data_IF_463192607881
#
_entry.id   IF_463192607881
#
_cell.length_a   1.000
_cell.length_b   1.000
_cell.length_c   1.000
_cell.angle_alpha   90.00
_cell.angle_beta   90.00
_cell.angle_gamma   90.00
#
_symmetry.space_group_name_H-M   'P 1'
#
loop_
_entity.id
_entity.type
_entity.pdbx_description
1 polymer ?
#
# COMPACT_ATOMS: atom_id res chain seq x y z
N UNK A 1 -16.15 11.65 3.85
CA UNK A 1 -15.66 10.95 2.67
C UNK A 1 -15.57 11.96 1.63
N UNK A 2 -14.71 12.24 1.02
CA UNK A 2 -14.30 12.96 -0.43
C UNK A 2 -13.83 11.92 -1.08
N UNK A 3 -14.50 11.83 -2.39
CA UNK A 3 -13.95 10.72 -3.60
C UNK A 3 -12.98 11.86 -4.86
N UNK A 4 -11.86 11.85 -5.16
CA UNK A 4 -11.65 12.77 -6.18
C UNK A 4 -11.03 11.12 -7.13
N UNK A 5 -11.33 11.69 -8.30
CA UNK A 5 -11.07 10.91 -9.50
C UNK A 5 -10.20 11.84 -10.49
N UNK A 6 -9.25 11.16 -11.00
CA UNK A 6 -8.21 12.02 -11.97
C UNK A 6 -7.69 11.23 -12.96
N UNK A 7 -8.16 12.00 -14.20
CA UNK A 7 -7.46 10.74 -15.57
C UNK A 7 -5.95 11.65 -15.99
N UNK A 8 -5.21 10.83 -16.05
CA UNK A 8 -4.27 10.73 -16.91
C UNK A 8 -4.20 10.48 -18.23
N UNK A 9 -3.97 11.72 -18.87
CA UNK A 9 -3.83 11.36 -20.84
C UNK A 9 -2.59 11.57 -21.33
N UNK A 10 -2.04 10.80 -22.18
CA UNK A 10 -1.19 11.13 -22.93
C UNK A 10 -1.35 12.64 -23.89
N UNK A 11 -0.24 13.52 -23.81
CA UNK A 11 -0.46 15.14 -24.51
C UNK A 11 -0.62 14.87 -25.70
N UNK A 12 -0.12 14.08 -26.53
CA UNK A 12 0.36 14.25 -27.69
C UNK A 12 -0.61 13.34 -28.64
N UNK A 13 -1.48 12.28 -28.60
CA UNK A 13 -2.26 11.52 -28.58
C UNK A 13 -3.83 11.66 -27.94
N UNK A 14 -3.56 12.50 -26.58
CA UNK A 14 -4.87 12.08 -26.30
C UNK A 14 -5.64 11.09 -25.02
N UNK A 15 -4.82 9.73 -25.40
CA UNK A 15 -5.31 8.76 -25.29
C UNK A 15 -5.11 8.60 -23.49
N UNK A 16 -6.36 8.31 -23.04
CA UNK A 16 -6.40 7.74 -21.43
C UNK A 16 -5.16 7.54 -21.11
N UNK A 17 -4.36 7.24 -19.97
CA UNK A 17 -2.79 6.33 -19.31
C UNK A 17 -3.18 6.09 -18.37
N UNK A 18 -3.99 6.69 -17.55
CA UNK A 18 -4.46 6.03 -15.89
C UNK A 18 -5.75 6.79 -15.67
N UNK A 19 -6.41 6.48 -14.42
CA UNK A 19 -7.31 6.56 -13.60
C UNK A 19 -6.59 6.56 -12.39
N UNK A 20 -6.90 7.16 -11.35
CA UNK A 20 -6.74 7.84 -10.08
C UNK A 20 -7.76 8.16 -9.51
N UNK A 21 -8.20 7.27 -8.41
CA UNK A 21 -9.70 7.63 -7.18
C UNK A 21 -8.89 8.14 -5.78
N UNK A 22 -9.40 9.19 -5.50
CA UNK A 22 -8.44 9.20 -4.15
C UNK A 22 -9.81 9.42 -3.30
N UNK A 23 -9.65 8.72 -2.06
CA UNK A 23 -10.77 8.65 -0.89
C UNK A 23 -10.08 9.30 0.29
N UNK A 24 -10.25 10.34 0.56
CA UNK A 24 -10.21 11.28 1.92
C UNK A 24 -11.26 11.21 2.83
N UNK A 25 -10.97 10.53 4.00
CA UNK A 25 -11.77 10.35 5.51
C UNK A 25 -11.79 11.81 5.83
N UNK A 26 -12.82 12.69 5.64
CA UNK A 26 -12.81 13.96 6.68
C UNK A 26 -13.43 13.65 7.91
N UNK A 27 -11.95 13.62 9.23
CA UNK A 27 -12.67 12.97 10.49
C UNK A 27 -13.36 15.11 10.90
N UNK A 28 -13.81 14.34 11.91
CA UNK A 28 -14.74 15.96 11.90
C UNK A 28 -15.42 16.67 11.43
N UNK A 29 -15.52 16.46 9.93
CA UNK A 29 -16.08 18.06 9.10
C UNK A 29 -17.76 17.10 8.80
N UNK A 30 -18.20 16.28 9.65
CA UNK A 30 -19.44 16.01 9.15
C UNK A 30 -20.75 16.82 10.15
N UNK A 31 -21.67 16.27 9.68
CA UNK A 31 -22.72 16.21 10.39
C UNK A 31 -24.01 17.65 9.89
N UNK A 32 -23.41 17.90 8.44
CA UNK A 32 -24.39 18.64 7.57
C UNK A 32 -25.65 18.44 6.82
N UNK A 33 -25.62 17.06 7.44
CA UNK A 33 -27.13 16.45 6.69
C UNK A 33 -28.40 17.25 7.19
N UNK A 34 -28.50 18.27 6.99
CA UNK A 34 -30.48 18.52 7.35
C UNK A 34 -31.33 17.25 7.36
N UNK A 35 -32.44 16.98 7.80
CA UNK A 35 -33.16 15.81 8.14
C UNK A 35 -33.54 15.47 7.08
N UNK A 36 -33.21 16.00 5.66
CA UNK A 36 -33.95 15.64 4.19
C UNK A 36 -32.78 15.11 3.14
N UNK A 37 -31.47 14.57 3.35
CA UNK A 37 -31.08 14.38 2.43
C UNK A 37 -30.82 12.82 2.37
N UNK A 38 -31.50 12.15 1.70
CA UNK A 38 -31.19 10.69 1.49
C UNK A 38 -30.10 10.43 0.91
N UNK A 39 -29.62 9.30 1.83
CA UNK A 39 -27.98 9.06 2.10
C UNK A 39 -27.64 8.64 -0.01
N UNK A 40 -26.28 9.08 -0.40
CA UNK A 40 -26.19 8.85 -1.63
C UNK A 40 -25.89 7.22 -1.65
N UNK A 41 -26.47 6.27 -2.22
CA UNK A 41 -26.19 4.83 -2.67
C UNK A 41 -25.13 5.02 -2.75
N UNK A 42 -24.37 4.44 -1.36
CA UNK A 42 -23.12 3.48 -2.23
C UNK A 42 -22.78 3.13 -2.88
N UNK A 43 -22.51 3.34 -4.07
CA UNK A 43 -22.19 2.31 -5.32
C UNK A 43 -21.45 1.19 -5.13
N UNK A 44 -21.76 0.02 -4.38
CA UNK A 44 -21.96 -1.38 -4.04
C UNK A 44 -20.61 -1.61 -4.97
N UNK A 45 -19.02 -0.79 -4.65
CA UNK A 45 -18.11 -2.04 -5.15
C UNK A 45 -18.16 -3.08 -3.82
N UNK A 46 -18.14 -4.02 -4.17
CA UNK A 46 -18.41 -5.69 -3.99
C UNK A 46 -17.60 -5.33 -2.24
N UNK A 47 -18.52 -5.74 -1.61
CA UNK A 47 -17.77 -6.13 0.17
C UNK A 47 -16.49 -6.65 -0.18
N UNK A 48 -14.92 -6.78 -0.15
CA UNK A 48 -14.02 -7.40 -0.23
C UNK A 48 -14.06 -8.25 1.18
N UNK A 49 -14.20 -9.90 0.72
CA UNK A 49 -14.18 -10.86 1.44
C UNK A 49 -13.61 -10.52 2.33
N UNK A 50 -14.01 -10.82 3.91
CA UNK A 50 -12.81 -11.26 4.90
C UNK A 50 -11.83 -11.61 4.81
N UNK A 51 -10.40 -10.80 4.72
CA UNK A 51 -9.14 -11.75 4.77
C UNK A 51 -9.63 -12.76 5.84
N UNK A 52 -8.66 -14.38 5.03
CA UNK A 52 -8.90 -15.07 6.19
C UNK A 52 -7.81 -14.96 7.07
N UNK A 53 -7.20 -15.46 7.99
CA UNK A 53 -6.34 -14.77 9.05
C UNK A 53 -5.10 -16.19 8.47
N UNK A 54 -4.26 -15.21 7.72
CA UNK A 54 -3.13 -16.10 7.30
C UNK A 54 -1.63 -16.42 8.37
N UNK A 55 -2.25 -15.96 9.69
CA UNK A 55 -1.46 -16.14 10.60
C UNK A 55 -0.65 -17.29 10.45
N UNK A 56 -1.12 -18.73 10.43
CA UNK A 56 -1.42 -19.89 10.62
C UNK A 56 -0.44 -20.65 9.50
N UNK A 57 -0.04 -20.24 8.28
CA UNK A 57 0.13 -21.21 7.05
C UNK A 57 1.82 -20.23 6.89
N UNK A 58 2.34 -21.19 6.98
CA UNK A 58 4.16 -20.98 6.55
C UNK A 58 4.13 -20.53 5.19
N UNK A 59 5.00 -19.30 5.13
CA UNK A 59 5.04 -18.41 3.90
C UNK A 59 5.72 -19.13 3.13
N UNK A 60 5.52 -19.29 1.48
CA UNK A 60 6.00 -20.02 0.62
C UNK A 60 7.69 -19.51 0.17
N UNK A 61 7.49 -17.81 0.46
CA UNK A 61 8.76 -17.03 0.81
C UNK A 61 8.68 -15.71 1.38
N UNK A 62 10.16 -15.57 2.00
CA UNK A 62 10.20 -14.71 3.05
C UNK A 62 11.26 -13.76 2.54
N UNK A 63 10.91 -12.21 2.29
CA UNK A 63 12.36 -11.46 2.00
C UNK A 63 12.29 -10.31 3.03
N UNK A 64 13.77 -10.40 3.65
CA UNK A 64 14.09 -9.21 4.55
C UNK A 64 14.59 -8.22 3.38
N UNK A 65 14.02 -6.66 3.80
CA UNK A 65 14.92 -5.42 2.89
C UNK A 65 14.65 -4.26 4.40
N UNK A 66 15.72 -4.06 4.80
CA UNK A 66 15.97 -2.92 5.16
C UNK A 66 15.75 -1.49 4.55
N UNK A 67 15.32 -0.90 4.98
CA UNK A 67 14.95 0.41 4.71
C UNK A 67 16.19 1.46 5.34
N UNK A 68 16.85 2.64 4.32
CA UNK A 68 17.42 3.50 4.72
C UNK A 68 17.14 4.37 6.20
N UNK A 69 18.36 4.47 6.85
CA UNK A 69 18.15 5.62 7.79
C UNK A 69 17.55 6.68 7.31
N UNK A 70 17.82 7.59 5.90
CA UNK A 70 18.15 8.46 5.10
C UNK A 70 16.77 8.17 4.17
N UNK A 71 15.62 7.11 4.02
CA UNK A 71 14.99 6.55 3.06
C UNK A 71 13.87 7.62 3.13
N UNK A 72 12.89 8.43 4.03
CA UNK A 72 12.06 9.27 3.95
C UNK A 72 12.70 10.57 3.88
N UNK A 73 14.06 11.06 3.80
CA UNK A 73 14.42 12.12 3.65
C UNK A 73 14.58 12.04 1.57
N UNK A 74 15.36 11.07 1.71
CA UNK A 74 15.47 10.81 -0.15
C UNK A 74 13.87 10.84 -0.84
N UNK A 75 12.95 9.79 -0.70
CA UNK A 75 11.65 9.84 -0.71
C UNK A 75 10.77 11.24 -1.04
N UNK A 76 11.15 12.09 0.18
CA UNK A 76 9.95 13.25 0.01
C UNK A 76 10.79 14.04 -1.11
N UNK A 77 11.69 13.92 -2.27
CA UNK A 77 11.98 14.93 -2.91
C UNK A 77 11.45 15.13 -3.69
N UNK A 78 10.75 13.57 -4.48
CA UNK A 78 10.32 13.22 -5.42
C UNK A 78 8.98 13.24 -4.81
N UNK A 79 7.83 13.35 -4.33
CA UNK A 79 6.66 12.81 -4.28
C UNK A 79 5.76 13.57 -2.76
N UNK A 80 6.42 13.20 -1.63
CA UNK A 80 5.90 13.68 -0.31
C UNK A 80 6.36 14.44 0.34
N UNK A 81 6.42 15.73 0.73
CA UNK A 81 7.27 16.68 1.72
C UNK A 81 6.27 16.89 3.03
N UNK A 82 5.40 16.29 3.32
CA UNK A 82 4.55 16.31 4.87
C UNK A 82 5.90 16.48 5.91
N UNK A 83 5.95 17.38 6.67
CA UNK A 83 7.00 17.41 7.49
C UNK A 83 6.90 16.13 8.59
N UNK A 84 5.59 15.67 8.71
CA UNK A 84 5.37 14.44 9.68
C UNK A 84 6.26 13.32 9.38
N UNK A 85 6.92 13.29 8.21
CA UNK A 85 7.62 12.24 7.96
C UNK A 85 9.63 12.41 7.95
N UNK A 86 9.52 14.16 8.43
CA UNK A 86 11.41 14.72 9.02
C UNK A 86 11.09 15.12 9.92
N UNK A 87 9.97 15.88 10.26
CA UNK A 87 10.20 16.96 11.66
C UNK A 87 10.03 16.01 12.81
N UNK A 88 11.02 15.45 13.83
CA UNK A 88 11.11 15.45 14.46
C UNK A 88 9.02 15.76 16.40
N UNK A 89 9.23 17.00 15.55
CA UNK A 89 8.24 18.24 16.39
C UNK A 89 7.33 17.64 16.23
N UNK A 90 6.59 17.75 14.86
CA UNK A 90 5.56 17.39 13.81
C UNK A 90 5.16 16.16 14.11
N UNK A 91 6.17 14.90 14.34
CA UNK A 91 5.32 13.86 14.37
C UNK A 91 5.45 13.58 16.44
N UNK A 92 5.94 14.23 17.11
CA UNK A 92 5.51 13.94 18.36
C UNK A 92 4.23 14.31 18.61
N UNK A 93 4.29 15.37 17.83
CA UNK A 93 2.52 16.43 18.08
C UNK A 93 1.42 15.57 17.39
N UNK A 94 1.92 14.84 16.41
CA UNK A 94 0.96 13.62 15.81
C UNK A 94 0.78 12.32 16.19
N UNK A 95 1.69 12.37 18.17
CA UNK A 95 1.70 11.15 18.59
C UNK A 95 2.82 9.84 18.42
N UNK A 96 3.63 10.22 17.38
CA UNK A 96 4.65 9.17 17.13
C UNK A 96 5.91 9.93 17.99
N UNK A 97 6.95 8.72 18.68
CA UNK A 97 8.15 8.95 18.63
C UNK A 97 9.20 9.71 17.89
N UNK A 98 9.16 9.24 17.12
CA UNK A 98 10.18 9.92 15.42
C UNK A 98 9.25 10.08 14.54
N UNK A 99 9.85 10.40 13.09
CA UNK A 99 9.33 10.56 11.81
C UNK A 99 9.16 8.99 11.57
N UNK A 100 7.79 9.44 10.45
CA UNK A 100 7.30 8.18 9.77
C UNK A 100 8.55 7.84 8.59
N UNK A 101 8.53 6.37 8.31
CA UNK A 101 8.35 6.32 6.59
C UNK A 101 7.58 6.49 5.63
N UNK A 102 7.55 6.85 4.84
CA UNK A 102 5.93 7.30 3.89
C UNK A 102 5.33 5.44 3.52
N UNK A 103 4.43 5.93 3.65
CA UNK A 103 3.44 4.89 3.55
C UNK A 103 3.68 3.93 2.06
N UNK A 104 3.62 4.96 1.09
CA UNK A 104 3.92 4.32 -0.46
C UNK A 104 5.71 4.11 -0.47
N UNK A 105 6.39 4.50 0.30
CA UNK A 105 7.96 4.16 0.69
C UNK A 105 7.85 2.82 0.89
N UNK A 106 6.68 2.16 1.86
CA UNK A 106 6.73 1.02 2.69
C UNK A 106 6.41 0.16 1.30
N UNK A 107 5.31 0.60 0.98
CA UNK A 107 4.44 -0.22 -0.36
C UNK A 107 5.51 -0.46 -1.27
N UNK A 108 6.10 0.14 -2.05
CA UNK A 108 7.50 0.24 -2.93
C UNK A 108 8.68 -0.83 -2.49
N UNK A 109 9.07 -0.95 -1.32
CA UNK A 109 9.70 -1.73 -0.57
C UNK A 109 9.29 -3.71 -0.72
N UNK A 110 7.97 -3.65 0.14
CA UNK A 110 6.92 -4.47 -0.31
C UNK A 110 6.72 -5.30 -2.29
N UNK A 111 6.65 -4.16 -2.76
CA UNK A 111 6.65 -4.47 -4.36
C UNK A 111 8.28 -5.18 -4.22
N UNK A 112 9.15 -4.49 -4.25
CA UNK A 112 10.25 -4.98 -5.05
C UNK A 112 10.34 -6.14 -4.26
N UNK A 113 9.86 -6.86 -2.91
CA UNK A 113 10.02 -7.92 -1.83
C UNK A 113 9.33 -9.02 -3.08
N UNK A 114 8.36 -8.44 -3.21
CA UNK A 114 7.06 -9.78 -4.51
C UNK A 114 7.91 -10.21 -5.85
N UNK A 115 8.31 -9.30 -6.64
CA UNK A 115 8.76 -8.97 -7.54
C UNK A 115 10.60 -9.82 -7.75
N UNK A 116 10.78 -9.77 -6.70
CA UNK A 116 12.55 -10.50 -6.46
C UNK A 116 12.02 -12.17 -6.27
N UNK A 117 11.13 -12.07 -5.06
CA UNK A 117 10.73 -13.90 -4.78
C UNK A 117 10.10 -14.68 -6.12
N UNK A 118 9.10 -13.62 -6.41
CA UNK A 118 7.90 -14.77 -7.54
C UNK A 118 8.20 -14.17 -9.12
N UNK A 119 8.58 -13.10 -9.38
CA UNK A 119 8.79 -12.59 -10.72
C UNK A 119 9.87 -12.73 -11.32
N UNK A 120 11.26 -13.56 -11.04
CA UNK A 120 12.62 -13.40 -11.03
C UNK A 120 12.84 -11.72 -11.64
N UNK A 121 13.03 -10.52 -10.89
CA UNK A 121 13.47 -9.35 -10.65
C UNK A 121 12.51 -8.88 -12.05
N UNK A 122 11.47 -9.57 -12.81
CA UNK A 122 11.09 -8.49 -13.93
C UNK A 122 10.06 -7.92 -13.50
N UNK A 123 9.78 -6.88 -13.28
CA UNK A 123 8.69 -5.87 -12.56
C UNK A 123 7.57 -5.71 -13.54
N UNK A 124 8.09 -5.95 -15.16
CA UNK A 124 6.79 -6.01 -16.16
C UNK A 124 5.39 -7.09 -15.75
N UNK A 125 6.14 -8.12 -15.34
CA UNK A 125 5.21 -9.04 -14.74
C UNK A 125 4.11 -8.78 -14.04
N UNK A 126 4.03 -7.99 -12.97
CA UNK A 126 3.34 -6.89 -12.00
C UNK A 126 1.94 -6.49 -12.79
N UNK A 127 1.10 -7.15 -12.33
CA UNK A 127 -0.29 -6.44 -12.71
C UNK A 127 -1.28 -5.88 -11.76
N UNK A 128 -0.96 -6.27 -10.88
CA UNK A 128 -1.70 -5.10 -9.19
C UNK A 128 -0.92 -5.44 -8.34
N UNK A 129 -1.29 -4.31 -7.43
CA UNK A 129 -0.68 -4.45 -5.95
C UNK A 129 -1.96 -4.21 -4.94
N UNK A 130 -2.30 -4.48 -4.01
CA UNK A 130 -3.05 -3.64 -3.16
C UNK A 130 -2.36 -4.13 -1.96
N UNK A 131 -3.06 -3.19 -1.24
CA UNK A 131 -2.11 -3.80 0.45
C UNK A 131 -2.98 -3.00 1.32
N UNK A 132 -3.31 -2.91 2.97
CA UNK A 132 -3.58 -2.16 3.76
C UNK A 132 -2.22 -1.65 4.86
N UNK A 133 -2.24 -0.66 5.07
CA UNK A 133 -1.60 -0.36 5.85
C UNK A 133 -1.76 -0.37 7.42
N UNK A 134 -1.53 -0.75 8.48
CA UNK A 134 -1.48 -1.51 9.99
C UNK A 134 -1.03 -1.36 10.79
N UNK A 135 0.37 -0.34 10.74
CA UNK A 135 0.67 0.12 11.41
C UNK A 135 2.06 1.12 10.74
N UNK A 136 2.74 2.08 11.45
CA UNK A 136 3.75 3.31 11.35
C UNK A 136 5.07 1.81 10.94
N UNK A 137 6.06 2.31 9.84
CA UNK A 137 7.34 1.92 9.75
C UNK A 137 8.67 3.23 9.91
N UNK A 138 9.47 3.02 10.63
CA UNK A 138 10.25 4.23 10.60
C UNK A 138 11.30 3.76 10.08
N UNK A 139 12.29 5.24 9.28
CA UNK A 139 13.60 4.85 8.62
C UNK A 139 14.61 3.99 9.57
N UNK A 140 15.22 3.35 8.56
CA UNK A 140 15.96 2.17 9.35
C UNK A 140 15.70 1.22 9.73
N UNK A 141 14.27 0.28 9.47
CA UNK A 141 14.02 -0.75 10.17
C UNK A 141 14.02 -1.73 9.22
N UNK A 142 13.58 -2.70 9.41
CA UNK A 142 13.79 -4.28 8.15
C UNK A 142 12.37 -4.28 8.26
N UNK A 143 11.94 -4.49 6.88
CA UNK A 143 10.88 -5.16 6.76
C UNK A 143 10.99 -6.51 6.22
N UNK A 144 10.13 -7.51 6.92
CA UNK A 144 10.05 -8.77 6.53
C UNK A 144 8.51 -9.26 5.44
N UNK A 145 8.64 -9.64 4.08
CA UNK A 145 7.98 -9.56 3.37
C UNK A 145 7.68 -11.37 3.25
N UNK A 146 6.31 -11.56 3.96
CA UNK A 146 6.02 -12.75 4.24
C UNK A 146 5.17 -12.94 3.13
N UNK A 147 5.21 -13.82 2.01
CA UNK A 147 4.56 -14.38 0.78
C UNK A 147 3.50 -15.55 1.03
N UNK A 148 2.44 -15.98 0.33
CA UNK A 148 1.79 -16.82 0.00
C UNK A 148 1.35 -16.89 -1.29
N UNK A 149 1.58 -18.30 -1.82
CA UNK A 149 0.46 -17.92 -3.03
C UNK A 149 -0.90 -18.59 -2.86
N UNK A 150 -1.66 -17.89 -3.63
CA UNK A 150 -2.95 -17.89 -3.89
C UNK A 150 -3.38 -18.95 -4.91
N UNK A 151 -4.99 -19.02 -5.37
CA UNK A 151 -5.46 -19.50 -5.93
C UNK A 151 -5.47 -18.57 -7.22
N UNK A 152 -5.56 -18.70 -8.10
CA UNK A 152 -5.45 -17.15 -9.82
C UNK A 152 -7.05 -17.35 -9.95
N UNK A 153 -7.07 -16.54 -9.99
CA UNK A 153 -8.82 -15.73 -10.62
C UNK A 153 -8.46 -15.62 -12.25
N UNK A 154 -8.00 -16.00 -12.67
CA UNK A 154 -7.40 -15.75 -14.21
C UNK A 154 -6.58 -16.83 -14.64
N UNK A 155 -6.34 -17.29 -15.65
CA UNK A 155 -5.83 -17.82 -16.35
C UNK A 155 -4.55 -17.29 -16.81
N UNK A 156 -3.43 -18.12 -16.49
CA UNK A 156 -2.10 -17.14 -17.40
C UNK A 156 -1.56 -15.85 -16.25
N UNK A 157 -2.35 -16.20 -14.79
CA UNK A 157 -1.96 -14.98 -13.47
C UNK A 157 -1.43 -16.08 -12.74
N UNK A 158 -0.17 -15.67 -11.68
CA UNK A 158 -0.17 -15.66 -10.76
C UNK A 158 -0.83 -14.58 -9.29
N UNK A 159 -1.88 -15.13 -8.75
CA UNK A 159 -2.19 -14.58 -7.19
C UNK A 159 -1.37 -14.79 -6.32
N UNK A 160 -1.65 -13.48 -5.50
CA UNK A 160 -0.34 -13.51 -4.15
C UNK A 160 -0.94 -12.87 -3.07
N UNK A 161 -0.67 -13.42 -2.15
CA UNK A 161 -1.12 -12.83 -0.90
C UNK A 161 0.31 -13.01 0.18
N UNK A 162 -0.04 -11.86 0.82
CA UNK A 162 1.43 -10.90 1.61
C UNK A 162 1.22 -10.18 2.80
N UNK A 163 1.99 -10.03 4.08
CA UNK A 163 1.98 -9.28 4.97
C UNK A 163 3.59 -8.84 5.17
N UNK A 164 3.45 -7.97 5.82
CA UNK A 164 4.71 -7.04 5.98
C UNK A 164 5.27 -6.99 7.50
N UNK A 165 6.16 -7.39 8.09
CA UNK A 165 6.51 -6.86 9.49
C UNK A 165 7.76 -6.30 9.77
N UNK A 166 7.73 -5.41 10.76
CA UNK A 166 9.44 -5.00 11.08
C UNK A 166 9.30 -6.05 12.20
N UNK A 167 10.92 -6.48 11.97
CA UNK A 167 11.55 -7.07 12.56
C UNK A 167 11.85 -6.96 13.99
N UNK A 168 12.40 -5.83 14.20
CA UNK A 168 12.73 -5.07 15.23
C UNK A 168 11.98 -5.64 16.42
N UNK A 169 10.24 -5.01 16.09
CA UNK A 169 9.47 -5.02 16.69
C UNK A 169 7.89 -5.93 16.60
N UNK A 170 8.35 -6.88 15.71
CA UNK A 170 7.23 -7.86 15.51
C UNK A 170 6.22 -7.70 15.20
N UNK A 171 6.23 -5.99 14.40
CA UNK A 171 4.73 -5.82 13.74
C UNK A 171 4.67 -5.43 12.94
N UNK A 172 3.39 -6.17 12.73
CA UNK A 172 2.51 -6.16 11.39
C UNK A 172 2.14 -4.74 10.88
N UNK A 173 2.95 -4.47 9.49
CA UNK A 173 2.50 -3.16 9.18
C UNK A 173 1.94 -2.97 8.11
N UNK A 174 2.21 -3.87 7.43
CA UNK A 174 1.13 -3.94 5.97
C UNK A 174 0.45 -5.34 6.04
N UNK A 175 -1.49 -5.62 6.31
CA UNK A 175 -1.95 -6.59 6.16
C UNK A 175 -2.43 -6.60 4.74
N UNK A 176 -3.33 -7.39 4.58
CA UNK A 176 -4.39 -8.33 3.25
C UNK A 176 -3.29 -7.34 2.27
N UNK A 177 -2.77 -7.92 2.01
CA UNK A 177 -1.70 -7.82 0.79
C UNK A 177 -2.24 -8.36 -0.06
N UNK A 178 -2.53 -8.19 -1.28
CA UNK A 178 -2.58 -9.01 -2.55
C UNK A 178 -1.85 -8.39 -3.75
N UNK A 179 -1.23 -9.29 -4.53
CA UNK A 179 -0.64 -9.10 -5.74
C UNK A 179 -0.83 -10.03 -7.01
N UNK A 180 -0.65 -9.95 -8.27
CA UNK A 180 -1.25 -10.61 -9.12
C UNK A 180 0.21 -10.44 -10.36
N UNK A 181 0.32 -11.49 -10.88
CA UNK A 181 1.65 -11.58 -11.92
C UNK A 181 1.20 -12.11 -13.07
N UNK A 182 1.42 -11.40 -14.05
CA UNK A 182 1.39 -12.27 -15.23
C UNK A 182 2.42 -13.35 -15.55
N UNK A 183 1.88 -13.82 -16.70
CA UNK A 183 3.44 -15.15 -17.30
C UNK A 183 4.60 -14.21 -17.86
N UNK A 184 5.46 -14.68 -17.89
CA UNK A 184 6.90 -14.38 -18.24
C UNK A 184 6.73 -13.99 -19.69
N UNK A 185 7.25 -13.20 -20.28
CA UNK A 185 7.16 -12.47 -21.51
C UNK A 185 8.27 -13.62 -22.86
#
# INVERSE_FOLDING_TARGET
MLIFERTLHDEVTGAAIASIEHHTLCRADGGFAGTAATPPQRSSAPARPPVENTQDEPPDHVVDIVSLPQAALIYRLSADRNPLHVDPDVARAAGFPRPLLHGLCTYGIACRAIVQACAANDATRLRSLSVRFSAPVYPGETLRTEILHDEADRPGTQALRFRCIVQERGTVVISNGRATLGEPE
#
